data_IF_799672034422
#
_entry.id   IF_799672034422
#
_cell.length_a   1.000
_cell.length_b   1.000
_cell.length_c   1.000
_cell.angle_alpha   90.00
_cell.angle_beta   90.00
_cell.angle_gamma   90.00
#
_symmetry.space_group_name_H-M   'P 1'
#
loop_
_entity.id
_entity.type
_entity.pdbx_description
1 polymer ?
#
# COMPACT_ATOMS: atom_id res chain seq x y z
N UNK A 1 2.27 27.24 -31.40
CA UNK A 1 3.60 26.75 -31.13
C UNK A 1 2.74 25.85 -30.03
N UNK A 2 3.43 24.64 -29.90
CA UNK A 2 2.99 24.00 -28.44
C UNK A 2 4.12 23.84 -27.11
N UNK A 3 3.96 24.13 -26.31
CA UNK A 3 4.53 24.00 -25.02
C UNK A 3 4.83 22.74 -24.72
N UNK A 4 6.32 22.05 -25.04
CA UNK A 4 6.38 20.77 -24.60
C UNK A 4 6.61 20.61 -22.99
N UNK A 5 5.85 20.22 -22.35
CA UNK A 5 5.77 19.88 -21.30
C UNK A 5 6.48 18.67 -20.78
N UNK A 6 7.86 18.88 -19.84
CA UNK A 6 8.94 17.56 -20.00
C UNK A 6 8.42 16.85 -18.91
N UNK A 7 8.17 15.53 -19.37
CA UNK A 7 8.39 14.20 -18.36
C UNK A 7 9.28 14.40 -17.47
N UNK A 8 9.02 14.67 -16.15
CA UNK A 8 9.92 14.47 -15.28
C UNK A 8 10.20 13.05 -15.01
N UNK A 9 10.96 12.67 -15.70
CA UNK A 9 12.11 10.92 -15.59
C UNK A 9 11.79 11.01 -14.22
N UNK A 10 10.62 9.54 -13.45
CA UNK A 10 11.11 8.72 -12.37
C UNK A 10 12.43 8.14 -12.44
N UNK A 11 13.23 8.36 -12.06
CA UNK A 11 14.42 7.46 -11.77
C UNK A 11 15.39 7.76 -10.74
N UNK A 12 14.64 7.14 -9.16
CA UNK A 12 15.72 7.67 -8.05
C UNK A 12 16.22 5.91 -8.05
N UNK A 13 15.95 4.92 -8.65
CA UNK A 13 16.36 3.82 -8.17
C UNK A 13 17.63 3.67 -8.82
N UNK A 14 18.00 3.61 -9.81
CA UNK A 14 18.93 2.95 -10.94
C UNK A 14 20.09 3.89 -10.39
N UNK A 15 20.62 4.90 -9.96
CA UNK A 15 22.17 4.99 -9.18
C UNK A 15 22.79 4.64 -8.48
N UNK A 16 21.90 3.44 -7.16
CA UNK A 16 22.45 3.34 -6.18
C UNK A 16 23.15 1.74 -6.73
N UNK A 17 22.71 0.71 -7.68
CA UNK A 17 23.02 -0.30 -8.14
C UNK A 17 24.61 -0.32 -8.58
N UNK A 18 25.28 0.72 -8.92
CA UNK A 18 26.71 0.48 -9.57
C UNK A 18 27.80 1.01 -8.04
N UNK A 19 28.97 0.07 -7.77
CA UNK A 19 29.63 0.33 -6.65
C UNK A 19 28.71 0.06 -5.46
N UNK A 20 29.11 -1.31 -4.96
CA UNK A 20 29.86 -1.47 -3.68
C UNK A 20 29.72 -3.22 -3.83
N UNK A 21 31.00 -4.16 -4.22
CA UNK A 21 30.86 -5.36 -3.97
C UNK A 21 32.10 -5.86 -3.14
N UNK A 22 32.58 -4.96 -1.89
CA UNK A 22 33.43 -4.80 -1.19
C UNK A 22 33.06 -6.02 -0.05
N UNK A 23 33.61 -6.74 -0.11
CA UNK A 23 33.29 -8.44 1.12
C UNK A 23 33.70 -7.56 2.21
N UNK A 24 32.80 -7.99 2.92
CA UNK A 24 32.71 -7.67 4.33
C UNK A 24 33.91 -7.97 5.23
N UNK A 25 34.52 -8.97 4.65
CA UNK A 25 35.88 -10.27 4.94
C UNK A 25 37.10 -9.14 4.71
N UNK A 26 36.90 -8.20 6.18
CA UNK A 26 38.35 -7.08 6.05
C UNK A 26 37.90 -5.94 6.99
N UNK A 27 36.99 -5.58 6.69
CA UNK A 27 36.28 -3.81 7.21
C UNK A 27 36.77 -4.18 9.16
N UNK A 28 37.64 -3.12 9.71
CA UNK A 28 37.39 -2.48 10.91
C UNK A 28 35.84 -2.69 11.81
N UNK A 29 35.80 -3.36 12.96
CA UNK A 29 34.52 -3.76 13.49
C UNK A 29 33.50 -2.68 13.47
N UNK A 30 34.39 -0.91 13.51
CA UNK A 30 32.76 0.40 13.28
C UNK A 30 32.76 0.36 12.18
N UNK A 31 33.45 -0.11 11.03
CA UNK A 31 32.98 0.09 9.67
C UNK A 31 31.99 -0.72 9.47
N UNK A 32 32.09 -2.03 9.67
CA UNK A 32 30.89 -2.94 9.43
C UNK A 32 29.98 -2.37 10.50
N UNK A 33 29.89 -2.13 11.64
CA UNK A 33 28.17 -1.68 11.96
C UNK A 33 27.79 -0.14 11.46
N UNK A 34 28.67 0.63 10.85
CA UNK A 34 28.05 1.49 9.97
C UNK A 34 27.48 1.09 8.82
N UNK A 35 28.29 -0.18 8.26
CA UNK A 35 27.38 -0.35 6.86
C UNK A 35 26.51 -1.31 7.24
N UNK A 36 25.93 -2.29 7.87
CA UNK A 36 25.04 -2.69 8.58
C UNK A 36 23.95 -1.93 8.73
N UNK A 37 24.27 -0.44 9.59
CA UNK A 37 23.10 0.81 10.10
C UNK A 37 22.57 1.51 8.38
N UNK A 38 23.53 1.45 7.90
CA UNK A 38 23.52 2.20 6.30
C UNK A 38 22.60 1.32 5.30
N UNK A 39 22.79 -0.38 5.53
CA UNK A 39 21.82 -1.19 4.86
C UNK A 39 20.11 -1.45 5.48
N UNK A 40 20.47 -1.23 6.78
CA UNK A 40 19.20 -0.78 7.30
C UNK A 40 18.30 0.21 6.84
N UNK A 41 18.65 1.25 7.46
CA UNK A 41 17.85 2.15 6.87
C UNK A 41 17.86 2.35 5.57
N UNK A 42 18.76 1.85 4.33
CA UNK A 42 17.90 1.84 2.95
C UNK A 42 16.97 0.49 3.06
N UNK A 43 17.16 0.07 3.96
CA UNK A 43 15.60 -1.26 3.43
C UNK A 43 14.78 -0.40 4.20
N UNK A 44 14.91 0.22 4.95
CA UNK A 44 13.28 1.07 5.64
C UNK A 44 12.68 2.18 4.57
N UNK A 45 13.60 2.76 4.25
CA UNK A 45 13.38 4.01 3.14
C UNK A 45 12.84 2.93 2.09
N UNK A 46 13.26 2.39 1.45
CA UNK A 46 12.82 1.37 0.39
C UNK A 46 12.05 0.30 0.87
N UNK A 47 11.38 0.43 2.16
CA UNK A 47 9.84 -0.01 2.40
C UNK A 47 8.69 0.78 2.38
N UNK A 48 9.20 2.25 2.65
CA UNK A 48 8.56 3.25 2.93
C UNK A 48 7.80 3.75 1.58
N UNK A 49 9.47 3.58 0.82
CA UNK A 49 8.57 4.03 -0.72
C UNK A 49 7.33 3.08 -1.43
N UNK A 50 7.72 1.92 -0.88
CA UNK A 50 6.98 0.88 -1.65
C UNK A 50 5.43 0.79 -1.00
N UNK A 51 5.34 0.82 0.19
CA UNK A 51 3.99 1.66 1.21
C UNK A 51 3.45 2.66 0.51
N UNK A 52 3.99 3.65 0.02
CA UNK A 52 3.77 5.18 -0.51
C UNK A 52 2.88 5.24 -1.78
N UNK A 53 3.79 4.25 -2.86
CA UNK A 53 2.96 3.91 -3.92
C UNK A 53 2.07 3.09 -4.20
N UNK A 54 1.86 1.86 -3.04
CA UNK A 54 0.41 0.96 -2.73
C UNK A 54 -0.58 1.76 -2.48
N UNK A 55 -0.11 2.54 -1.50
CA UNK A 55 -0.97 3.58 -0.94
C UNK A 55 -1.69 4.55 -1.85
N UNK A 56 -0.67 4.99 -2.63
CA UNK A 56 -1.49 6.20 -3.53
C UNK A 56 -2.35 5.70 -5.00
N UNK A 57 -1.74 4.19 -5.45
CA UNK A 57 -2.49 3.78 -6.33
C UNK A 57 -3.46 2.88 -6.12
N UNK A 58 -3.54 2.06 -4.95
CA UNK A 58 -4.86 1.86 -4.58
C UNK A 58 -5.87 2.75 -3.83
N UNK A 59 -5.67 3.76 -3.45
CA UNK A 59 -6.69 4.86 -3.88
C UNK A 59 -7.79 5.04 -4.48
N UNK A 60 -7.62 4.81 -6.10
CA UNK A 60 -8.18 4.60 -7.23
C UNK A 60 -9.26 3.76 -7.80
N UNK A 61 -8.63 2.63 -6.36
CA UNK A 61 -9.50 1.45 -6.93
C UNK A 61 -10.49 0.54 -5.72
N UNK A 62 -10.41 1.73 -4.79
CA UNK A 62 -11.01 1.54 -3.70
C UNK A 62 -12.17 1.99 -3.34
N UNK A 63 -13.49 1.19 -3.20
CA UNK A 63 -14.59 2.02 -3.23
C UNK A 63 -14.52 2.91 -2.00
N UNK A 64 -15.50 3.52 -2.06
CA UNK A 64 -15.91 4.83 -1.08
C UNK A 64 -16.78 4.44 -0.05
N UNK A 65 -17.62 3.41 0.04
CA UNK A 65 -18.36 2.71 0.90
C UNK A 65 -16.71 1.81 2.11
N UNK A 66 -15.29 1.83 1.49
CA UNK A 66 -14.49 1.02 2.55
C UNK A 66 -13.73 1.93 3.42
N UNK A 67 -13.96 1.79 4.68
CA UNK A 67 -13.56 2.46 5.60
C UNK A 67 -12.13 2.26 6.65
N UNK A 68 -11.91 0.36 6.95
CA UNK A 68 -11.19 -0.08 6.50
C UNK A 68 -9.78 -0.11 6.19
N UNK A 69 -8.52 0.15 6.60
CA UNK A 69 -7.66 0.52 6.06
C UNK A 69 -7.32 1.61 5.20
N UNK A 70 -7.77 2.89 5.47
CA UNK A 70 -7.69 3.68 4.46
C UNK A 70 -7.94 5.04 5.27
N UNK A 71 -6.62 5.73 4.89
CA UNK A 71 -6.45 7.03 5.47
C UNK A 71 -7.54 8.03 5.79
N UNK A 72 -8.23 8.63 6.63
CA UNK A 72 -9.17 9.69 7.03
C UNK A 72 -10.32 8.74 7.09
N UNK A 73 -10.20 7.41 6.92
CA UNK A 73 -11.93 6.53 7.52
C UNK A 73 -10.97 5.92 8.63
N UNK A 74 -12.65 5.81 9.52
CA UNK A 74 -12.67 4.97 10.66
C UNK A 74 -13.57 4.03 10.82
N UNK A 75 -13.63 3.27 11.87
CA UNK A 75 -14.79 2.10 11.71
C UNK A 75 -16.04 3.54 12.55
N UNK A 76 -15.84 3.99 13.34
CA UNK A 76 -16.87 5.26 13.75
C UNK A 76 -17.46 5.96 12.94
N UNK A 77 -16.67 6.44 11.66
CA UNK A 77 -17.34 6.98 10.44
C UNK A 77 -18.24 5.76 9.75
N UNK A 78 -17.68 4.65 9.37
CA UNK A 78 -18.68 3.31 8.99
C UNK A 78 -20.14 2.78 9.81
N UNK A 79 -19.84 3.81 11.29
CA UNK A 79 -21.25 3.00 12.19
C UNK A 79 -22.16 4.73 12.32
N UNK A 80 -21.32 5.94 11.88
CA UNK A 80 -22.27 6.86 11.63
C UNK A 80 -23.16 6.69 10.56
N UNK A 81 -22.00 6.47 9.32
CA UNK A 81 -23.07 6.16 8.21
C UNK A 81 -24.15 5.09 8.06
N UNK A 82 -24.10 4.32 8.71
CA UNK A 82 -24.49 2.58 9.03
C UNK A 82 -26.21 3.56 9.66
N UNK A 83 -25.70 3.80 10.82
CA UNK A 83 -26.65 4.77 11.91
C UNK A 83 -27.77 5.15 11.25
N UNK A 84 -27.35 6.44 10.24
CA UNK A 84 -28.04 7.33 9.50
C UNK A 84 -28.42 6.83 8.58
N UNK A 85 -28.49 5.77 8.13
CA UNK A 85 -28.78 4.97 6.47
C UNK A 85 -30.24 4.34 7.39
N UNK A 86 -29.93 3.70 8.18
CA UNK A 86 -31.12 2.92 8.87
C UNK A 86 -32.01 3.64 9.57
N UNK A 87 -31.67 5.18 10.06
CA UNK A 87 -32.53 6.07 10.65
C UNK A 87 -33.26 6.66 9.62
N UNK A 88 -32.88 6.95 8.14
CA UNK A 88 -34.07 7.18 7.18
C UNK A 88 -34.91 6.45 6.96
N UNK A 89 -34.67 4.88 6.59
CA UNK A 89 -35.22 3.98 6.40
C UNK A 89 -36.52 3.31 7.22
N UNK A 90 -36.36 3.47 8.44
CA UNK A 90 -37.19 3.57 9.75
C UNK A 90 -38.31 4.80 9.71
N UNK A 91 -37.35 5.94 9.46
CA UNK A 91 -38.83 7.71 9.29
C UNK A 91 -39.32 7.24 7.78
N UNK A 92 -38.71 6.74 6.96
CA UNK A 92 -39.43 6.88 5.45
C UNK A 92 -40.85 4.95 6.00
N UNK A 93 -41.00 4.87 7.10
CA UNK A 93 -41.37 4.25 7.31
C UNK A 93 -41.60 2.40 6.54
N UNK A 94 -40.19 2.48 5.81
CA UNK A 94 -39.53 1.59 5.89
C UNK A 94 -38.65 0.43 6.47
N UNK A 95 -38.09 -0.61 5.70
CA UNK A 95 -37.30 -1.67 6.90
C UNK A 95 -36.06 -1.58 6.86
N UNK A 96 -35.26 -1.67 7.43
CA UNK A 96 -33.81 -2.17 7.87
C UNK A 96 -33.39 -3.81 7.90
N UNK A 97 -32.57 -3.51 6.40
CA UNK A 97 -32.37 -4.78 7.05
C UNK A 97 -30.74 -5.14 6.21
N UNK A 98 -29.71 -5.57 7.70
CA UNK A 98 -28.49 -5.60 7.32
C UNK A 98 -28.03 -7.27 7.47
N UNK A 99 -26.98 -7.77 6.23
CA UNK A 99 -26.33 -8.86 6.63
C UNK A 99 -24.85 -8.89 6.56
N UNK A 100 -24.16 -9.27 7.56
CA UNK A 100 -22.82 -9.36 7.66
C UNK A 100 -22.11 -10.51 7.40
N UNK A 101 -20.97 -10.25 6.59
CA UNK A 101 -20.12 -11.16 6.20
C UNK A 101 -18.73 -10.81 6.54
N UNK A 102 -18.65 -12.38 7.23
CA UNK A 102 -17.01 -11.84 8.01
C UNK A 102 -15.75 -13.23 7.25
N UNK A 103 -14.84 -13.17 7.33
CA UNK A 103 -13.73 -14.00 6.15
C UNK A 103 -12.95 -14.73 7.48
N UNK A 104 -13.24 -15.94 7.91
CA UNK A 104 -12.07 -16.58 9.17
C UNK A 104 -10.76 -16.49 8.41
N UNK A 105 -10.02 -16.10 8.77
CA UNK A 105 -8.83 -16.70 8.44
C UNK A 105 -8.31 -15.75 7.42
N UNK A 106 -8.58 -14.61 6.96
CA UNK A 106 -8.61 -13.99 5.66
C UNK A 106 -7.02 -13.63 5.01
N UNK A 107 -6.42 -13.84 6.05
CA UNK A 107 -4.24 -13.41 5.37
C UNK A 107 -4.23 -14.66 4.83
N UNK A 108 -4.56 -15.19 6.05
CA UNK A 108 -3.39 -17.45 6.01
C UNK A 108 -4.91 -17.72 4.78
N UNK A 109 -6.03 -17.36 4.66
CA UNK A 109 -6.52 -18.06 3.29
C UNK A 109 -6.51 -17.38 1.63
N UNK A 110 -5.96 -16.20 1.24
CA UNK A 110 -5.83 -15.49 0.74
C UNK A 110 -5.09 -16.45 -1.09
N UNK A 111 -5.75 -16.30 -2.10
CA UNK A 111 -4.75 -16.88 -2.60
C UNK A 111 -3.99 -16.33 -3.05
N UNK A 112 -2.44 -16.45 -2.77
CA UNK A 112 -1.54 -16.02 -3.09
C UNK A 112 -1.13 -15.45 -4.74
N UNK A 113 -1.59 -16.86 -5.10
CA UNK A 113 -0.87 -16.49 -7.20
C UNK A 113 -1.98 -15.96 -7.79
N UNK A 114 -3.08 -15.96 -7.64
CA UNK A 114 -4.51 -14.59 -8.15
C UNK A 114 -4.65 -13.12 -7.63
N UNK A 115 -3.88 -13.15 -6.62
CA UNK A 115 -3.57 -11.66 -5.87
C UNK A 115 -2.39 -10.67 -6.67
N UNK A 116 -1.25 -11.77 -6.99
CA UNK A 116 0.12 -11.51 -7.41
C UNK A 116 -0.29 -10.94 -8.88
N UNK A 117 -1.33 -12.09 -9.60
CA UNK A 117 -1.41 -11.77 -11.20
C UNK A 117 -2.66 -10.46 -10.65
N UNK A 118 -3.16 -10.47 -10.12
CA UNK A 118 -4.29 -8.96 -10.17
C UNK A 118 -3.28 -7.58 -9.92
N UNK A 119 -2.23 -7.78 -9.28
CA UNK A 119 -1.53 -6.45 -8.71
C UNK A 119 -1.18 -5.26 -10.41
N UNK A 120 -0.55 -5.83 -11.23
CA UNK A 120 -0.93 -4.81 -12.33
C UNK A 120 -2.16 -3.91 -12.68
N UNK A 121 -3.22 -4.69 -12.62
CA UNK A 121 -4.67 -4.13 -13.27
C UNK A 121 -4.99 -3.32 -11.84
N UNK A 122 -4.16 -3.17 -10.56
CA UNK A 122 -4.13 -1.70 -10.22
C UNK A 122 -3.47 -0.79 -9.94
N UNK A 123 -2.81 -0.72 -10.99
CA UNK A 123 -1.39 0.33 -11.45
C UNK A 123 -0.41 -0.11 -10.62
N UNK A 124 0.21 -1.33 -9.68
CA UNK A 124 0.92 -1.43 -8.73
C UNK A 124 2.26 -1.95 -9.58
N UNK A 125 3.36 -2.06 -8.81
CA UNK A 125 4.84 -1.93 -9.79
C UNK A 125 4.79 -3.73 -9.68
N UNK A 126 5.35 -4.17 -10.76
CA UNK A 126 5.76 -5.60 -11.10
C UNK A 126 6.72 -6.29 -10.37
N UNK A 127 7.38 -5.27 -9.59
CA UNK A 127 8.77 -6.05 -8.71
C UNK A 127 7.82 -6.70 -8.00
N UNK A 128 6.80 -6.38 -7.45
CA UNK A 128 5.70 -6.65 -6.17
C UNK A 128 5.72 -8.07 -6.25
N UNK A 129 5.47 -8.87 -7.71
CA UNK A 129 5.26 -10.43 -8.14
C UNK A 129 6.59 -11.04 -7.51
N UNK A 130 7.39 -10.49 -7.05
CA UNK A 130 8.73 -11.54 -6.62
C UNK A 130 8.46 -12.10 -5.29
#
# INVERSE_FOLDING_TARGET
MPIKVASKSIQPFQRLAKTNRQTTIGLPRKLREIQTMERHEQDKTARQETLAIIVSEAKNHIGDRQYGFRQRRSAGDLLAYLTHRWSEAIEGKGEALAVSLDVAKAFDRVWHKALLSKLPSYGLPEKLRA
#
